data_IF_632230696591
#
_entry.id   IF_632230696591
#
_cell.length_a   1.000
_cell.length_b   1.000
_cell.length_c   1.000
_cell.angle_alpha   90.00
_cell.angle_beta   90.00
_cell.angle_gamma   90.00
#
_symmetry.space_group_name_H-M   'P 1'
#
loop_
_entity.id
_entity.type
_entity.pdbx_description
1 polymer ?
#
# COMPACT_ATOMS: atom_id res chain seq x y z
N UNK A 1 -1.73 -12.29 -32.37
CA UNK A 1 -1.75 -12.10 -31.61
C UNK A 1 -1.97 -11.08 -30.53
N UNK A 2 -2.94 -11.61 -29.67
CA UNK A 2 -3.89 -10.67 -28.85
C UNK A 2 -2.25 -10.01 -27.53
N UNK A 3 -2.17 -9.36 -27.45
CA UNK A 3 -1.55 -8.91 -26.09
C UNK A 3 -2.58 -8.46 -25.20
N UNK A 4 -2.62 -9.72 -24.19
CA UNK A 4 -3.30 -9.00 -22.93
C UNK A 4 -3.29 -7.71 -22.44
N UNK A 5 -4.85 -7.15 -22.34
CA UNK A 5 -4.34 -5.87 -21.50
C UNK A 5 -3.68 -5.62 -20.15
N UNK A 6 -2.90 -5.66 -19.78
CA UNK A 6 -2.61 -5.41 -18.55
C UNK A 6 -3.53 -4.89 -17.62
N UNK A 7 -4.15 -5.38 -16.84
CA UNK A 7 -5.17 -4.61 -16.06
C UNK A 7 -4.46 -3.45 -14.85
N UNK A 8 -4.76 -2.40 -15.26
CA UNK A 8 -4.03 -0.80 -15.10
C UNK A 8 -4.50 -1.05 -13.35
N UNK A 9 -5.07 -1.75 -12.85
CA UNK A 9 -5.40 -1.92 -11.04
C UNK A 9 -4.65 -2.39 -10.40
N UNK A 10 -3.53 -3.82 -11.47
CA UNK A 10 -2.90 -4.26 -11.09
C UNK A 10 -1.06 -3.93 -11.01
N UNK A 11 -0.90 -2.69 -11.70
CA UNK A 11 0.43 -2.12 -11.47
C UNK A 11 0.70 -1.39 -10.31
N UNK A 12 1.55 -1.41 -10.32
CA UNK A 12 2.78 -0.47 -8.98
C UNK A 12 2.64 0.80 -9.61
N UNK A 13 2.06 1.82 -8.78
CA UNK A 13 2.40 3.39 -8.78
C UNK A 13 3.61 3.76 -7.89
N UNK A 14 4.32 4.88 -8.43
CA UNK A 14 5.16 5.51 -7.66
C UNK A 14 4.80 6.95 -8.17
N UNK A 15 4.74 7.96 -6.73
CA UNK A 15 4.67 8.88 -6.97
C UNK A 15 5.81 9.96 -6.46
N UNK A 16 7.08 10.46 -7.26
CA UNK A 16 8.11 10.98 -6.81
C UNK A 16 7.59 12.23 -6.39
N UNK A 17 8.12 12.96 -5.17
CA UNK A 17 8.28 14.20 -4.76
C UNK A 17 10.02 14.75 -4.49
N UNK A 18 10.14 15.94 -4.33
CA UNK A 18 11.34 16.53 -3.97
C UNK A 18 11.92 15.14 -2.79
N UNK A 19 11.59 15.10 -1.55
CA UNK A 19 12.22 13.83 -0.58
C UNK A 19 11.07 12.74 -0.30
N UNK A 20 9.90 12.49 -0.63
CA UNK A 20 9.53 11.49 -0.42
C UNK A 20 9.07 10.29 -2.04
N UNK A 21 9.22 9.63 -1.96
CA UNK A 21 8.72 8.29 -2.76
C UNK A 21 7.67 7.93 -2.15
N UNK A 22 6.02 8.26 -2.94
CA UNK A 22 4.67 7.67 -2.34
C UNK A 22 4.70 6.21 -3.36
N UNK A 23 4.83 4.82 -2.95
CA UNK A 23 4.52 3.73 -4.01
C UNK A 23 3.52 2.82 -3.67
N UNK A 24 2.42 2.80 -4.80
CA UNK A 24 1.28 1.96 -4.38
C UNK A 24 0.76 0.96 -5.16
N UNK A 25 1.41 0.19 -4.69
CA UNK A 25 1.07 -1.55 -4.85
C UNK A 25 -0.54 -1.76 -5.45
N UNK A 26 -0.25 -2.49 -6.69
CA UNK A 26 -1.61 -2.79 -6.89
C UNK A 26 -2.14 -4.63 -6.57
N UNK A 27 -0.80 -5.32 -6.23
CA UNK A 27 -1.75 -6.50 -5.49
C UNK A 27 -0.18 -6.55 -3.91
N UNK A 28 -1.22 -8.04 -3.51
CA UNK A 28 -0.39 -8.08 -2.27
C UNK A 28 1.08 -8.31 -2.10
N UNK A 29 1.59 -9.15 -3.38
CA UNK A 29 2.50 -9.76 -3.59
C UNK A 29 3.60 -8.33 -3.89
N UNK A 30 3.52 -7.41 -4.55
CA UNK A 30 4.25 -6.72 -4.67
C UNK A 30 4.32 -5.70 -3.19
N UNK A 31 3.27 -5.47 -2.51
CA UNK A 31 3.25 -4.55 -1.23
C UNK A 31 4.41 -5.68 -0.14
N UNK A 32 4.14 -6.99 -0.75
CA UNK A 32 5.44 -8.29 0.22
C UNK A 32 6.81 -7.34 0.24
N UNK A 33 7.04 -7.56 -1.19
CA UNK A 33 8.55 -7.35 -1.84
C UNK A 33 8.50 -6.14 -1.39
N UNK A 34 8.07 -5.21 -1.95
CA UNK A 34 8.42 -3.40 -1.48
C UNK A 34 8.78 -3.45 0.11
N UNK A 35 8.01 -4.00 0.56
CA UNK A 35 8.18 -4.35 2.29
C UNK A 35 9.52 -4.64 2.98
N UNK A 36 9.20 -6.05 2.27
CA UNK A 36 10.99 -6.74 2.31
C UNK A 36 12.33 -5.72 1.43
N UNK A 37 12.01 -5.03 0.65
CA UNK A 37 12.99 -4.21 0.16
C UNK A 37 13.36 -2.57 0.94
N UNK A 38 11.95 -2.37 1.64
CA UNK A 38 12.05 -1.09 2.26
C UNK A 38 11.16 -1.30 3.87
N UNK A 39 12.04 -2.27 4.61
CA UNK A 39 12.07 -2.56 6.01
C UNK A 39 11.62 -1.85 6.74
N UNK A 40 11.98 -0.26 6.67
CA UNK A 40 11.95 0.96 7.29
C UNK A 40 10.40 1.59 6.78
N UNK A 41 10.09 1.04 5.38
CA UNK A 41 8.93 2.29 4.72
C UNK A 41 7.40 2.22 5.74
N UNK A 42 7.17 3.32 5.98
CA UNK A 42 5.57 3.09 6.69
C UNK A 42 4.62 2.51 5.83
N UNK A 43 3.42 1.58 6.15
CA UNK A 43 2.33 1.23 5.50
C UNK A 43 1.47 1.93 5.73
N UNK A 44 0.67 2.70 5.07
CA UNK A 44 -0.05 3.54 5.42
C UNK A 44 -1.82 3.48 4.66
N UNK A 45 -2.49 2.85 5.11
CA UNK A 45 -3.69 2.93 4.39
C UNK A 45 -4.68 4.74 4.47
N UNK A 46 -3.94 5.56 6.00
CA UNK A 46 -4.85 6.58 5.93
C UNK A 46 -3.26 7.53 6.53
N UNK A 47 -3.29 8.84 6.66
CA UNK A 47 -2.84 9.84 7.04
C UNK A 47 -2.62 10.00 8.88
N UNK A 48 -3.71 9.41 9.48
CA UNK A 48 -3.97 10.26 10.55
C UNK A 48 -3.24 9.97 11.68
N UNK A 49 -2.39 9.08 11.71
CA UNK A 49 -1.11 8.45 12.94
C UNK A 49 0.24 9.09 12.14
N UNK A 50 0.38 8.64 11.11
CA UNK A 50 1.75 9.37 10.46
C UNK A 50 2.08 10.86 10.14
N UNK A 51 1.28 11.47 9.42
CA UNK A 51 0.95 12.90 9.39
C UNK A 51 1.32 13.55 10.91
N UNK A 52 0.83 13.98 12.06
CA UNK A 52 1.10 14.42 13.32
C UNK A 52 2.55 13.58 13.38
N UNK A 53 2.81 12.55 13.59
CA UNK A 53 4.20 12.13 13.62
C UNK A 53 5.32 12.73 13.04
N UNK A 54 5.07 12.88 11.72
CA UNK A 54 6.17 13.55 10.91
C UNK A 54 6.42 15.26 11.46
N UNK A 55 4.93 15.90 11.83
CA UNK A 55 5.24 17.48 11.61
C UNK A 55 5.69 17.59 12.70
N UNK A 56 5.46 16.76 14.23
CA UNK A 56 5.42 17.53 15.18
C UNK A 56 6.81 16.64 15.93
N UNK A 57 7.08 15.24 15.69
CA UNK A 57 7.70 14.31 16.21
C UNK A 57 9.47 14.05 15.54
N UNK A 58 9.50 14.56 14.39
CA UNK A 58 10.31 15.04 13.45
C UNK A 58 10.84 13.61 12.80
N UNK A 59 9.97 12.89 12.65
CA UNK A 59 9.93 11.20 11.69
C UNK A 59 10.15 11.76 10.63
N UNK A 60 11.35 11.07 9.98
CA UNK A 60 10.90 11.26 8.35
C UNK A 60 11.39 10.05 7.93
N UNK A 61 10.47 9.80 6.55
CA UNK A 61 10.40 8.73 5.69
C UNK A 61 10.63 9.37 4.46
N UNK A 62 11.36 8.31 3.97
CA UNK A 62 11.42 8.83 2.57
C UNK A 62 10.60 7.88 1.27
N UNK A 63 10.23 7.05 2.10
CA UNK A 63 9.41 5.86 1.23
C UNK A 63 7.92 5.55 2.25
N UNK A 64 7.27 5.80 1.23
CA UNK A 64 6.21 5.40 1.88
C UNK A 64 5.20 4.87 0.78
N UNK A 65 4.39 3.20 1.77
CA UNK A 65 4.11 2.82 1.00
C UNK A 65 2.03 2.33 1.00
N UNK A 66 1.36 2.76 0.11
CA UNK A 66 -0.04 3.32 0.43
C UNK A 66 -0.78 1.58 0.10
N UNK A 67 -1.37 0.66 0.74
CA UNK A 67 -1.83 -0.41 0.30
C UNK A 67 -3.40 0.24 -0.28
N UNK A 68 -3.65 1.36 -0.61
CA UNK A 68 -4.59 1.45 -0.89
C UNK A 68 -4.94 1.36 -2.53
N UNK A 69 -4.03 0.18 -3.39
CA UNK A 69 -4.52 -0.71 -4.43
C UNK A 69 -4.53 -1.90 -4.48
N UNK A 70 -4.13 -2.94 -3.27
CA UNK A 70 -4.63 -4.14 -2.88
C UNK A 70 -5.70 -4.71 -2.56
N UNK A 71 -6.82 -5.31 -3.38
CA UNK A 71 -7.89 -5.54 -3.13
C UNK A 71 -8.15 -6.42 -1.58
N UNK A 72 -7.01 -7.45 -1.97
CA UNK A 72 -6.88 -8.34 -0.69
C UNK A 72 -6.91 -7.84 0.57
N UNK A 73 -6.68 -6.30 0.40
CA UNK A 73 -6.74 -5.67 1.99
C UNK A 73 -7.98 -4.90 2.16
N UNK A 74 -9.27 -5.23 1.63
CA UNK A 74 -10.45 -4.56 1.70
C UNK A 74 -11.68 -5.41 0.96
N UNK A 75 -10.85 -6.72 1.02
CA UNK A 75 -12.58 -7.73 0.54
C UNK A 75 -12.62 -7.87 1.96
N UNK A 76 -14.44 -8.06 2.31
CA UNK A 76 -15.20 -8.11 3.44
C UNK A 76 -15.78 -9.46 2.91
N UNK A 77 -15.28 -10.54 3.25
CA UNK A 77 -16.13 -11.79 3.17
C UNK A 77 -16.70 -12.69 4.69
N UNK A 78 -17.62 -12.96 4.54
CA UNK A 78 -18.85 -13.08 5.80
C UNK A 78 -18.27 -14.79 5.53
N UNK A 79 -17.80 -15.28 6.97
CA UNK A 79 -17.80 -16.57 7.19
C UNK A 79 -19.35 -17.34 7.76
N UNK A 80 -19.12 -18.68 7.37
CA UNK A 80 -20.25 -19.22 8.21
C UNK A 80 -20.40 -19.03 8.96
N UNK A 81 -19.96 -18.74 10.13
CA UNK A 81 -19.29 -18.44 12.00
C UNK A 81 -20.02 -17.38 12.03
N UNK A 82 -20.34 -16.32 10.91
CA UNK A 82 -20.56 -15.18 11.31
C UNK A 82 -19.77 -13.97 11.11
N UNK A 83 -18.06 -14.44 11.39
CA UNK A 83 -17.03 -13.26 11.84
C UNK A 83 -16.77 -12.86 10.41
N UNK A 84 -16.03 -11.30 9.92
CA UNK A 84 -15.81 -11.23 8.96
C UNK A 84 -14.48 -11.54 8.69
N UNK A 85 -13.41 -11.81 7.32
CA UNK A 85 -12.44 -11.94 7.24
C UNK A 85 -12.30 -10.31 6.20
N UNK A 86 -10.80 -10.24 6.53
CA UNK A 86 -10.59 -9.13 5.56
C UNK A 86 -9.65 -9.93 4.55
N UNK A 87 -9.76 -10.28 3.38
CA UNK A 87 -8.86 -11.02 2.53
C UNK A 87 -8.25 -10.39 1.37
#
# INVERSE_FOLDING_TARGET
>A
MERMAENPDRQTLAFCGERITWISPGTLQDLLALKAKYPEAPVISGNTSLGPAMKSQGHFYPILLSPARVPDLRTVTKSSDGEFLVL
#
